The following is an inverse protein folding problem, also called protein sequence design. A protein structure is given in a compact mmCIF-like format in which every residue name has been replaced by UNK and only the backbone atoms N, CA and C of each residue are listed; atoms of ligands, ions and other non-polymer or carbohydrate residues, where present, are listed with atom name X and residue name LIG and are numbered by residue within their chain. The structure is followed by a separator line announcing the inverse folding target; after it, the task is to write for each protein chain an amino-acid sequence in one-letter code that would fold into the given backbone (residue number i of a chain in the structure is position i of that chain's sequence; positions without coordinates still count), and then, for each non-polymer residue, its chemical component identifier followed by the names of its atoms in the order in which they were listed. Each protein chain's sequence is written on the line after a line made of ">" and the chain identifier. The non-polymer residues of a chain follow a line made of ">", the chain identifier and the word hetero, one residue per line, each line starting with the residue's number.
data_IF_696612222333
#
_entry.id   IF_696612222333
#
_cell.length_a   1.000
_cell.length_b   1.000
_cell.length_c   1.000
_cell.angle_alpha   90.00
_cell.angle_beta   90.00
_cell.angle_gamma   90.00
#
_symmetry.space_group_name_H-M   'P 1'
#
loop_
_entity.id
_entity.type
_entity.pdbx_description
1 polymer ?
#
# COMPACT_ATOMS: atom_id res chain seq x y z
N UNK A 1 1.16 -7.95 8.12
CA UNK A 1 1.64 -7.42 7.06
C UNK A 1 1.11 -8.43 6.13
N UNK A 2 0.62 -8.18 4.87
CA UNK A 2 0.02 -8.99 3.41
C UNK A 2 0.44 -8.71 2.86
N UNK A 3 -0.03 -9.58 1.57
CA UNK A 3 1.03 -9.70 -0.12
C UNK A 3 -0.14 -8.65 -0.72
N UNK A 4 0.06 -7.48 -1.78
CA UNK A 4 -0.51 -6.64 -2.51
C UNK A 4 -0.21 -6.81 -3.71
N UNK A 5 -1.01 -6.82 -4.86
CA UNK A 5 -0.59 -7.20 -6.02
C UNK A 5 -0.70 -5.63 -6.88
N UNK A 6 0.78 -5.21 -7.77
CA UNK A 6 0.12 -4.11 -8.43
C UNK A 6 0.03 -4.49 -9.80
N UNK A 7 -1.47 -4.56 -10.67
CA UNK A 7 -1.63 -5.29 -11.41
C UNK A 7 -1.08 -4.76 -12.81
N UNK A 8 -0.46 -3.17 -13.23
CA UNK A 8 0.02 -2.73 -14.24
C UNK A 8 1.34 -3.02 -14.10
N UNK A 9 2.49 -3.73 -13.31
CA UNK A 9 3.64 -3.65 -13.28
C UNK A 9 3.48 -5.25 -13.34
N UNK A 10 2.57 -5.89 -13.00
CA UNK A 10 2.55 -7.37 -12.58
C UNK A 10 3.36 -7.76 -11.47
N UNK A 11 3.50 -6.77 -10.15
CA UNK A 11 4.35 -6.78 -8.92
C UNK A 11 3.63 -7.42 -7.94
N UNK A 12 4.04 -8.41 -7.50
CA UNK A 12 3.57 -8.52 -5.59
C UNK A 12 4.52 -8.50 -4.56
N UNK A 13 3.84 -7.76 -3.94
CA UNK A 13 5.05 -6.89 -2.69
C UNK A 13 4.29 -7.08 -0.92
N UNK A 14 5.15 -7.74 0.06
CA UNK A 14 4.26 -7.44 1.19
C UNK A 14 4.43 -6.28 1.66
N UNK A 15 3.38 -5.74 2.36
CA UNK A 15 3.50 -4.12 2.75
C UNK A 15 2.82 -4.34 3.93
N UNK A 16 2.75 -3.52 4.95
CA UNK A 16 1.94 -3.13 5.82
C UNK A 16 0.48 -2.67 5.73
N UNK A 17 -0.19 -2.54 6.12
CA UNK A 17 -1.68 -2.37 6.23
C UNK A 17 -1.80 -0.98 7.11
N UNK A 18 -1.97 0.07 6.48
CA UNK A 18 -2.05 1.47 7.31
C UNK A 18 -3.34 1.82 8.13
N UNK A 19 -4.56 1.84 7.20
CA UNK A 19 -5.74 1.52 7.89
C UNK A 19 -7.02 1.21 6.64
N UNK A 20 -8.07 0.81 7.11
CA UNK A 20 -9.61 0.48 6.67
C UNK A 20 -9.96 1.94 6.84
N UNK A 21 -10.27 2.10 4.95
CA UNK A 21 -10.84 3.49 5.06
C UNK A 21 -12.22 3.38 4.84
N UNK A 22 -13.11 2.10 3.92
CA UNK A 22 -14.09 1.73 3.87
C UNK A 22 -14.84 0.35 3.64
N UNK A 23 -15.56 -0.05 3.84
CA UNK A 23 -16.48 -1.20 3.75
C UNK A 23 -17.74 -1.62 3.19
N UNK A 24 -18.09 -1.86 2.13
CA UNK A 24 -18.99 -1.97 1.33
C UNK A 24 -20.14 -2.43 1.86
N UNK A 25 -19.89 -3.71 2.88
CA UNK A 25 -21.36 -4.24 3.87
C UNK A 25 -22.16 -3.74 5.18
N UNK A 26 -20.62 -2.94 5.40
CA UNK A 26 -21.23 -2.14 6.88
C UNK A 26 -20.32 -1.42 7.39
N UNK A 27 -21.21 0.19 7.46
CA UNK A 27 -20.53 1.63 7.59
C UNK A 27 -20.15 1.71 9.05
N UNK A 28 -20.35 0.86 10.12
CA UNK A 28 -20.61 0.82 11.65
C UNK A 28 -19.02 0.44 12.10
N UNK A 29 -18.46 -0.33 10.61
CA UNK A 29 -17.11 -0.74 11.38
C UNK A 29 -15.66 -0.67 10.73
N UNK A 30 -16.46 0.94 10.80
CA UNK A 30 -15.34 1.79 10.40
C UNK A 30 -14.42 2.30 11.55
N UNK A 31 -15.11 2.11 13.10
CA UNK A 31 -14.47 2.03 14.14
C UNK A 31 -13.68 0.91 14.82
N UNK A 32 -13.68 -0.10 14.30
CA UNK A 32 -12.96 -1.33 15.21
C UNK A 32 -11.81 -1.80 13.75
N UNK A 33 -11.55 -0.97 12.71
CA UNK A 33 -10.34 -1.37 11.74
C UNK A 33 -10.29 -2.53 11.46
N UNK A 34 -11.70 -3.23 11.54
CA UNK A 34 -11.71 -5.02 11.18
C UNK A 34 -11.76 -5.50 9.87
N UNK A 35 -10.82 -6.09 9.85
CA UNK A 35 -10.22 -6.81 8.19
C UNK A 35 -11.42 -7.13 7.73
N UNK A 36 -12.26 -7.23 6.81
CA UNK A 36 -12.98 -7.75 6.36
C UNK A 36 -12.74 -7.68 4.67
N UNK A 37 -13.36 -9.41 3.64
CA UNK A 37 -13.30 -9.03 2.06
C UNK A 37 -13.96 -7.81 1.46
N UNK A 38 -13.09 -7.48 0.42
CA UNK A 38 -14.24 -6.31 -0.15
C UNK A 38 -13.50 -4.27 0.17
N UNK A 39 -13.32 -4.98 1.77
CA UNK A 39 -12.90 -3.27 2.13
C UNK A 39 -12.06 -2.76 1.53
N UNK A 40 -11.63 -0.99 1.67
CA UNK A 40 -10.73 -0.21 0.68
C UNK A 40 -9.87 0.07 1.96
N UNK A 41 -8.86 0.34 1.76
CA UNK A 41 -7.63 0.14 2.55
C UNK A 41 -6.77 0.72 2.18
N UNK A 42 -5.71 1.83 3.32
CA UNK A 42 -4.56 2.16 2.88
C UNK A 42 -3.34 0.94 3.11
N UNK A 43 -2.61 1.54 2.26
CA UNK A 43 -1.32 0.94 2.28
C UNK A 43 -0.17 1.75 2.47
N UNK A 44 1.09 1.01 3.04
CA UNK A 44 2.21 1.43 2.90
C UNK A 44 3.03 1.46 1.31
N UNK A 45 3.42 2.87 0.86
CA UNK A 45 3.65 2.58 -0.60
C UNK A 45 5.18 2.35 -0.70
N UNK A 46 6.13 2.45 0.62
CA UNK A 46 7.49 2.20 0.41
C UNK A 46 8.09 1.10 -0.38
N UNK A 47 7.16 -0.22 -0.05
CA UNK A 47 8.01 -1.51 -0.68
C UNK A 47 7.56 -1.46 -2.35
N UNK A 48 7.34 -0.81 -2.80
CA UNK A 48 6.20 -0.16 -4.38
C UNK A 48 7.35 0.70 -4.77
N UNK A 49 7.66 1.94 -3.84
CA UNK A 49 8.53 2.93 -4.43
C UNK A 49 10.22 2.17 -4.57
N UNK A 50 10.23 1.15 -3.72
CA UNK A 50 11.61 0.52 -3.83
C UNK A 50 11.95 -0.10 -4.81
N UNK A 51 10.71 -0.97 -5.11
CA UNK A 51 10.72 -2.01 -6.45
C UNK A 51 11.03 -0.91 -7.59
N UNK A 52 9.85 -0.03 -7.72
CA UNK A 52 10.33 0.76 -8.94
C UNK A 52 11.48 1.43 -9.41
N UNK A 53 11.93 1.81 -8.53
CA UNK A 53 13.76 2.13 -8.49
C UNK A 53 14.36 1.41 -9.07
N UNK A 54 14.30 -0.13 -8.39
CA UNK A 54 14.83 -1.39 -8.56
C UNK A 54 14.95 -1.76 -10.10
N UNK A 55 13.42 -2.00 -10.73
CA UNK A 55 13.01 -1.91 -12.22
C UNK A 55 13.21 -1.08 -12.84
N UNK A 56 12.88 0.41 -12.69
CA UNK A 56 13.36 1.52 -13.66
C UNK A 56 14.84 1.82 -13.86
N UNK A 57 15.97 1.42 -12.96
CA UNK A 57 17.08 1.47 -13.33
C UNK A 57 17.57 3.59 -13.06
N UNK A 58 16.49 3.82 -12.47
CA UNK A 58 16.75 5.48 -12.12
C UNK A 58 17.83 5.19 -10.89
N UNK A 59 18.76 6.31 -10.89
CA UNK A 59 19.71 6.67 -9.91
C UNK A 59 19.61 7.50 -9.17
N UNK A 60 19.44 7.35 -8.31
CA UNK A 60 18.69 8.31 -6.82
C UNK A 60 19.51 9.63 -7.05
N UNK A 61 18.88 10.53 -7.93
CA UNK A 61 19.01 12.28 -7.60
C UNK A 61 18.60 12.27 -6.34
N UNK A 62 19.84 13.38 -5.35
CA UNK A 62 19.15 13.18 -3.99
C UNK A 62 18.03 14.02 -3.48
N UNK A 63 17.15 13.82 -2.32
CA UNK A 63 17.97 13.34 -1.04
C UNK A 63 17.43 14.80 0.08
N UNK A 64 16.45 14.72 0.42
CA UNK A 64 15.83 15.04 2.00
C UNK A 64 15.11 16.32 2.08
N UNK A 65 14.00 16.03 1.92
CA UNK A 65 13.00 17.13 2.64
C UNK A 65 12.00 17.00 2.94
N UNK A 66 11.71 15.85 4.12
CA UNK A 66 10.83 16.22 5.46
C UNK A 66 11.78 17.42 6.07
N UNK A 67 10.64 18.26 6.10
CA UNK A 67 10.82 19.51 7.14
C UNK A 67 9.24 19.81 7.53
#
# INVERSE_FOLDING_TARGET
>A
MRNFFWGLECCTCKTRIIDVVYNASNHELFCTKTLVKNCIMLIDSTPYRQWHKSHCALPQEGGQDDS
#
